data_IF_856459236741
#
_entry.id   IF_856459236741
#
_cell.length_a   1.000
_cell.length_b   1.000
_cell.length_c   1.000
_cell.angle_alpha   90.00
_cell.angle_beta   90.00
_cell.angle_gamma   90.00
#
_symmetry.space_group_name_H-M   'P 1'
#
loop_
_entity.id
_entity.type
_entity.pdbx_description
1 polymer ?
#
# COMPACT_ATOMS: atom_id res chain seq x y z
N UNK A 1 -12.34 18.14 -20.98
CA UNK A 1 -11.84 17.52 -19.53
C UNK A 1 -12.85 17.84 -18.39
N UNK A 2 -13.28 17.24 -17.91
CA UNK A 2 -14.50 18.08 -16.32
C UNK A 2 -13.49 17.44 -15.47
N UNK A 3 -13.68 18.14 -14.29
CA UNK A 3 -12.90 18.23 -13.07
C UNK A 3 -12.85 17.56 -12.13
N UNK A 4 -14.07 16.06 -12.33
CA UNK A 4 -14.20 14.41 -12.13
C UNK A 4 -13.04 13.90 -12.94
N UNK A 5 -12.88 13.93 -14.09
CA UNK A 5 -11.88 13.32 -15.23
C UNK A 5 -10.47 13.62 -14.36
N UNK A 6 -10.30 15.00 -14.32
CA UNK A 6 -8.70 15.39 -13.65
C UNK A 6 -8.29 14.56 -12.60
N UNK A 7 -9.46 14.59 -11.59
CA UNK A 7 -9.37 14.23 -10.10
C UNK A 7 -9.50 12.81 -10.58
N UNK A 8 -10.05 11.83 -11.22
CA UNK A 8 -9.64 10.37 -11.75
C UNK A 8 -8.36 10.09 -12.52
N UNK A 9 -7.57 11.11 -12.95
CA UNK A 9 -6.71 10.90 -13.53
C UNK A 9 -5.58 10.72 -12.36
N UNK A 10 -5.25 12.32 -12.10
CA UNK A 10 -4.48 12.12 -10.56
C UNK A 10 -4.29 11.08 -10.23
N UNK A 11 -5.31 10.35 -9.66
CA UNK A 11 -5.75 9.29 -8.32
C UNK A 11 -5.30 8.33 -8.89
N UNK A 12 -5.31 7.92 -10.47
CA UNK A 12 -4.78 6.45 -11.20
C UNK A 12 -3.45 6.89 -11.31
N UNK A 13 -2.84 8.09 -11.91
CA UNK A 13 -1.26 8.44 -12.10
C UNK A 13 -0.76 8.25 -10.45
N UNK A 14 -1.34 8.66 -9.45
CA UNK A 14 -1.07 8.71 -8.03
C UNK A 14 -0.47 7.10 -7.49
N UNK A 15 -1.64 6.04 -7.92
CA UNK A 15 -2.04 4.97 -7.85
C UNK A 15 -0.84 3.92 -8.15
N UNK A 16 -0.58 4.23 -9.22
CA UNK A 16 0.17 3.65 -10.61
C UNK A 16 1.58 3.69 -10.10
N UNK A 17 2.14 5.36 -9.87
CA UNK A 17 3.40 5.44 -9.20
C UNK A 17 3.55 4.99 -8.12
N UNK A 18 2.68 4.78 -6.72
CA UNK A 18 2.99 4.39 -5.95
C UNK A 18 3.12 3.25 -5.91
N UNK A 19 2.93 1.92 -6.49
CA UNK A 19 2.71 0.82 -6.60
C UNK A 19 3.67 0.02 -7.16
N UNK A 20 4.73 0.92 -8.01
CA UNK A 20 5.83 0.76 -8.44
C UNK A 20 6.99 1.13 -7.09
N UNK A 21 7.08 2.47 -6.70
CA UNK A 21 7.80 2.88 -5.55
C UNK A 21 7.53 3.27 -4.17
N UNK A 22 6.82 2.27 -3.58
CA UNK A 22 6.21 2.41 -2.39
C UNK A 22 7.45 2.19 -1.25
N UNK A 23 8.17 2.67 -0.55
CA UNK A 23 9.21 2.68 0.44
C UNK A 23 8.93 1.42 1.27
N UNK A 24 10.02 0.93 1.37
CA UNK A 24 9.84 -0.71 2.28
C UNK A 24 10.60 -0.21 3.79
N UNK A 25 10.13 -0.64 5.04
CA UNK A 25 10.82 -0.14 6.05
C UNK A 25 10.72 -1.43 7.01
N UNK A 26 11.89 -1.35 8.08
CA UNK A 26 11.63 -2.31 9.02
C UNK A 26 11.00 -2.16 9.80
N UNK A 27 9.93 -3.27 10.36
CA UNK A 27 9.25 -3.77 11.59
C UNK A 27 9.63 -4.68 12.08
N UNK A 28 9.28 -4.74 13.30
CA UNK A 28 9.66 -5.75 14.50
C UNK A 28 8.02 -5.79 14.90
N UNK A 29 8.20 -7.65 14.43
CA UNK A 29 6.98 -8.51 14.80
C UNK A 29 7.31 -9.55 16.00
N UNK A 30 6.36 -8.45 16.91
CA UNK A 30 6.26 -9.10 18.33
C UNK A 30 5.28 -10.56 18.39
N UNK A 31 5.10 -10.75 17.63
CA UNK A 31 4.41 -12.33 18.03
C UNK A 31 5.36 -13.82 17.21
N UNK A 32 6.10 -13.07 16.87
CA UNK A 32 7.24 -13.77 16.03
C UNK A 32 8.76 -13.94 16.49
N UNK A 33 9.08 -13.87 17.61
CA UNK A 33 10.27 -13.84 18.78
C UNK A 33 11.13 -12.17 18.45
N UNK A 34 10.20 -11.52 18.23
CA UNK A 34 10.46 -9.87 17.46
C UNK A 34 11.88 -9.93 16.70
N UNK A 35 11.28 -10.88 15.91
CA UNK A 35 11.90 -10.52 14.46
C UNK A 35 11.78 -9.48 14.00
N UNK A 36 12.75 -8.64 12.82
CA UNK A 36 12.99 -7.32 12.12
C UNK A 36 12.16 -8.20 10.52
N UNK A 37 11.21 -7.90 10.38
CA UNK A 37 10.37 -8.29 8.80
C UNK A 37 10.59 -6.80 8.07
N UNK A 38 10.67 -6.80 6.64
CA UNK A 38 10.79 -5.37 6.01
C UNK A 38 9.37 -5.89 5.22
N UNK A 39 8.42 -4.36 5.36
CA UNK A 39 7.35 -4.03 4.67
C UNK A 39 7.30 -2.97 4.23
N UNK A 40 6.15 -2.40 3.78
CA UNK A 40 5.93 -1.24 2.87
C UNK A 40 5.69 -0.66 4.13
N UNK A 41 5.85 0.59 3.97
CA UNK A 41 5.83 1.99 4.75
C UNK A 41 4.11 2.15 5.25
N UNK A 42 2.72 1.92 4.78
CA UNK A 42 1.57 2.31 5.05
C UNK A 42 1.48 0.63 5.94
N UNK A 43 2.27 -0.41 5.63
CA UNK A 43 1.55 -1.36 6.71
C UNK A 43 1.37 -0.63 8.39
N UNK A 44 2.47 -0.75 8.66
CA UNK A 44 2.21 0.39 9.96
C UNK A 44 1.98 1.80 10.16
N UNK A 45 1.97 2.66 9.16
CA UNK A 45 1.03 3.48 9.22
C UNK A 45 -0.01 3.85 8.98
N UNK A 46 -0.71 2.97 8.43
CA UNK A 46 -2.51 2.67 8.52
C UNK A 46 -2.69 1.82 9.79
N UNK A 47 -4.31 2.72 10.07
CA UNK A 47 -4.99 2.28 11.05
C UNK A 47 -5.67 1.43 10.75
N UNK A 48 -5.55 -0.20 10.32
CA UNK A 48 -6.09 -1.18 9.85
C UNK A 48 -7.50 -1.54 11.20
N UNK A 49 -8.53 -1.96 10.35
CA UNK A 49 -9.92 -2.63 11.16
C UNK A 49 -9.21 -4.24 11.95
N UNK A 50 -7.81 -4.73 11.27
CA UNK A 50 -7.50 -5.67 12.16
C UNK A 50 -5.73 -5.78 12.78
N UNK A 51 -5.55 -6.49 13.52
CA UNK A 51 -3.92 -6.41 13.92
C UNK A 51 -3.19 -6.43 12.87
N UNK A 52 -2.01 -5.47 13.06
CA UNK A 52 -0.79 -5.40 12.12
C UNK A 52 -0.45 -6.06 11.71
N UNK A 53 -0.47 -7.22 12.74
CA UNK A 53 -0.03 -8.79 12.38
C UNK A 53 -0.72 -9.89 10.93
N UNK A 54 -2.05 -9.10 10.86
CA UNK A 54 -2.71 -9.93 10.23
C UNK A 54 -2.49 -9.11 8.75
N UNK A 55 -2.14 -8.22 8.62
CA UNK A 55 -1.53 -7.32 7.38
C UNK A 55 0.13 -7.59 7.15
N UNK A 56 1.06 -7.57 8.35
CA UNK A 56 2.23 -8.52 8.27
C UNK A 56 2.25 -10.02 7.08
N UNK A 57 1.61 -10.34 7.54
CA UNK A 57 0.96 -12.00 6.59
C UNK A 57 0.36 -11.79 5.52
N UNK A 58 -0.34 -11.17 5.22
CA UNK A 58 -0.66 -11.07 3.84
C UNK A 58 -0.09 -10.03 2.97
N UNK A 59 0.78 -9.25 3.40
CA UNK A 59 2.31 -9.21 2.72
C UNK A 59 2.98 -10.03 2.63
N UNK A 60 3.88 -11.11 3.72
CA UNK A 60 4.18 -12.12 3.36
C UNK A 60 3.95 -13.06 2.21
N UNK A 61 2.62 -13.39 2.29
CA UNK A 61 2.22 -14.03 1.71
C UNK A 61 1.68 -13.50 -0.35
N UNK A 62 1.80 -12.83 0.03
CA UNK A 62 1.89 -11.50 -1.51
C UNK A 62 3.58 -11.69 -2.17
N UNK A 63 4.46 -11.74 -1.26
CA UNK A 63 5.88 -11.74 -2.04
C UNK A 63 6.24 -13.15 -1.97
N UNK A 64 5.70 -13.96 -1.66
CA UNK A 64 5.91 -15.61 -2.16
C UNK A 64 6.25 -15.98 -3.72
N UNK A 65 5.30 -14.84 -4.18
CA UNK A 65 5.25 -14.88 -5.69
C UNK A 65 6.58 -14.74 -6.45
N UNK A 66 7.85 -14.03 -5.53
CA UNK A 66 9.18 -13.92 -5.77
C UNK A 66 8.95 -12.74 -7.23
N UNK A 67 7.98 -11.90 -7.09
CA UNK A 67 7.84 -10.81 -8.70
C UNK A 67 7.28 -9.64 -7.87
N UNK A 68 7.99 -8.79 -7.21
CA UNK A 68 8.06 -7.70 -6.94
C UNK A 68 6.81 -6.67 -7.31
N UNK A 69 6.51 -6.84 -8.91
CA UNK A 69 5.78 -6.05 -10.00
C UNK A 69 4.03 -6.43 -9.62
N UNK A 70 4.23 -7.66 -8.70
CA UNK A 70 2.76 -8.33 -8.27
C UNK A 70 2.88 -7.61 -6.75
N UNK A 71 3.18 -7.79 -5.81
CA UNK A 71 3.38 -7.67 -4.32
C UNK A 71 1.95 -6.57 -3.95
N UNK A 72 2.18 -5.90 -4.29
CA UNK A 72 1.09 -4.50 -3.51
C UNK A 72 -0.60 -5.17 -4.41
N UNK A 73 -0.41 -5.76 -5.45
CA UNK A 73 -1.45 -6.33 -6.21
C UNK A 73 -2.22 -7.19 -5.38
N UNK A 74 -1.54 -8.46 -5.37
CA UNK A 74 -1.58 -9.39 -4.52
C UNK A 74 -2.27 -9.26 -2.98
N UNK A 75 -1.49 -8.50 -2.53
CA UNK A 75 -1.39 -7.99 -1.17
C UNK A 75 -3.17 -7.31 -1.22
N UNK A 76 -3.57 -6.09 -2.44
CA UNK A 76 -5.10 -5.49 -2.13
C UNK A 76 -5.40 -6.31 -2.26
N UNK A 77 -5.60 -7.76 -3.25
CA UNK A 77 -6.89 -8.96 -3.17
C UNK A 77 -7.03 -9.52 -2.21
N UNK A 78 -5.95 -9.24 -1.23
CA UNK A 78 -6.42 -9.93 0.22
C UNK A 78 -7.32 -9.12 1.16
N UNK A 79 -7.14 -8.21 1.07
CA UNK A 79 -8.30 -7.02 1.69
C UNK A 79 -9.79 -6.57 1.54
N UNK A 80 -10.38 -6.83 2.72
CA UNK A 80 -11.59 -6.55 3.08
C UNK A 80 -11.63 -5.11 1.90
N UNK A 81 -13.17 -4.71 1.74
CA UNK A 81 -13.46 -3.18 1.38
C UNK A 81 -13.18 -2.18 2.67
N UNK A 82 -12.79 -2.58 3.58
CA UNK A 82 -12.66 -1.53 4.73
C UNK A 82 -11.04 -1.37 4.57
N UNK A 83 -10.73 -2.60 4.86
CA UNK A 83 -8.91 -2.42 4.87
C UNK A 83 -8.74 -1.41 3.07
N UNK A 84 -9.05 -2.21 2.28
CA UNK A 84 -8.84 -1.50 0.73
C UNK A 84 -9.12 0.18 0.97
N UNK A 85 -10.25 0.36 1.33
CA UNK A 85 -10.51 2.11 1.40
C UNK A 85 -9.82 2.66 2.30
N UNK A 86 -9.30 2.04 3.22
CA UNK A 86 -8.12 2.75 4.15
C UNK A 86 -6.94 3.09 3.26
N UNK A 87 -6.44 2.43 2.56
CA UNK A 87 -5.06 1.50 1.94
C UNK A 87 -4.93 3.39 0.53
N UNK A 88 -6.32 2.67 0.03
CA UNK A 88 -6.96 4.47 -0.80
C UNK A 88 -6.39 5.61 -0.72
N UNK A 89 -7.03 5.71 0.91
CA UNK A 89 -7.14 6.63 1.81
C UNK A 89 -5.98 6.98 1.43
N UNK A 90 -4.79 6.82 2.18
CA UNK A 90 -3.63 6.95 2.64
C UNK A 90 -3.03 7.33 1.43
N UNK A 91 -3.03 6.48 0.64
CA UNK A 91 -2.29 6.71 -0.73
C UNK A 91 -2.54 7.63 -1.12
N UNK A 92 -3.86 8.12 -1.27
CA UNK A 92 -3.94 9.87 -1.78
C UNK A 92 -3.71 10.60 -0.89
N UNK A 93 -3.52 11.06 0.39
CA UNK A 93 -3.26 12.29 1.75
C UNK A 93 -1.67 12.32 1.58
N UNK A 94 -0.81 11.23 0.93
CA UNK A 94 0.51 10.48 1.74
C UNK A 94 1.41 10.64 0.73
N UNK A 95 1.09 10.09 -0.22
CA UNK A 95 1.89 9.64 -1.02
C UNK A 95 1.59 10.88 -2.22
N UNK A 96 3.07 11.61 -2.80
CA UNK A 96 2.57 12.56 -3.78
C UNK A 96 4.32 12.82 -4.32
N UNK A 97 4.66 11.94 -4.70
CA UNK A 97 6.24 11.80 -5.40
C UNK A 97 6.05 11.82 -7.06
N UNK A 98 4.35 11.56 -7.19
CA UNK A 98 4.36 11.16 -8.56
C UNK A 98 4.89 12.87 -9.42
N UNK A 99 4.94 12.83 -10.79
CA UNK A 99 5.11 13.56 -11.97
C UNK A 99 3.70 14.03 -11.95
N UNK A 100 2.87 15.52 -11.22
CA UNK A 100 1.68 16.00 -11.17
C UNK A 100 1.73 16.04 -12.99
N UNK A 101 0.29 15.27 -13.35
CA UNK A 101 -0.02 15.69 -14.39
C UNK A 101 -0.41 17.86 -14.55
N UNK A 102 0.23 18.21 -15.55
CA UNK A 102 0.71 19.47 -15.62
C UNK A 102 -0.89 19.98 -15.33
N UNK A 103 -0.83 21.50 -15.14
CA UNK A 103 -2.14 21.98 -15.06
C UNK A 103 -2.75 22.66 -16.87
#
# INVERSE_FOLDING_TARGET
MTENSRIAMAAINKWVYFSLNYDVVPYTNKNNNNEIVYVPEFIPAIKWTCPICHMVNKWQLAIQSKDPHTYLIKFYTELDIQNRRLLLEWVLNYYNDEIKLCD
#
